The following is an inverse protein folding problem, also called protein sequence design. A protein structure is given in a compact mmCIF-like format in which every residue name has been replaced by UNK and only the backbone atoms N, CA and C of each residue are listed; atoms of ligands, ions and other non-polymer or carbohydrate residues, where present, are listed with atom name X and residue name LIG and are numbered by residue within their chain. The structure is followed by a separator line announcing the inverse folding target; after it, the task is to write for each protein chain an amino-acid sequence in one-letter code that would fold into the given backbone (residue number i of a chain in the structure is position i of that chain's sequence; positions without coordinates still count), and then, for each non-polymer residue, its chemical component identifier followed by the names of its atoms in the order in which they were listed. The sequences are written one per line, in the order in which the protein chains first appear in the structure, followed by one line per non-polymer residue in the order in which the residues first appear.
data_IF_178856268394
#
_entry.id   IF_178856268394
#
_cell.length_a   1.000
_cell.length_b   1.000
_cell.length_c   1.000
_cell.angle_alpha   90.00
_cell.angle_beta   90.00
_cell.angle_gamma   90.00
#
_symmetry.space_group_name_H-M   'P 1'
#
loop_
_entity.id
_entity.type
_entity.pdbx_description
1 polymer ?
#
# COMPACT_ATOMS: atom_id res chain seq x y z
N UNK A 1 -8.61 17.11 3.95
CA UNK A 1 -7.53 16.95 3.87
C UNK A 1 -6.84 16.16 2.56
N UNK A 2 -5.84 16.85 2.18
CA UNK A 2 -5.03 16.37 0.72
C UNK A 2 -5.33 15.08 0.89
N UNK A 3 -5.96 14.48 -0.60
CA UNK A 3 -5.94 13.40 -1.01
C UNK A 3 -4.43 12.79 -1.77
N UNK A 4 -3.58 11.87 -1.52
CA UNK A 4 -2.28 11.24 -1.98
C UNK A 4 -2.50 10.16 -2.65
N UNK A 5 -2.44 9.91 -4.16
CA UNK A 5 -2.19 8.45 -4.39
C UNK A 5 -0.47 8.22 -4.70
N UNK A 6 -0.45 6.91 -4.00
CA UNK A 6 0.97 6.23 -3.98
C UNK A 6 0.96 5.12 -4.95
N UNK A 7 2.24 4.92 -5.91
CA UNK A 7 2.71 3.94 -6.53
C UNK A 7 2.94 2.66 -6.03
N UNK A 8 3.31 1.63 -6.14
CA UNK A 8 3.75 0.45 -5.47
C UNK A 8 4.42 0.16 -6.37
N UNK A 9 5.81 -0.64 -5.89
CA UNK A 9 6.48 -1.47 -6.96
C UNK A 9 7.30 -2.60 -5.76
N UNK A 10 7.11 -3.64 -5.92
CA UNK A 10 7.58 -4.86 -5.11
C UNK A 10 9.09 -4.97 -5.82
N UNK A 11 9.79 -5.12 -4.50
CA UNK A 11 11.14 -5.67 -4.99
C UNK A 11 11.30 -6.71 -4.46
N UNK A 12 12.50 -7.24 -5.71
CA UNK A 12 12.50 -8.96 -5.77
C UNK A 12 12.38 -9.91 -4.72
N UNK A 13 12.54 -9.23 -3.56
CA UNK A 13 11.97 -10.23 -2.16
C UNK A 13 10.64 -10.08 -1.82
N UNK A 14 10.28 -8.95 -2.28
CA UNK A 14 8.41 -8.58 -2.11
C UNK A 14 7.75 -9.97 -3.03
N UNK A 15 7.97 -9.72 -4.05
CA UNK A 15 7.18 -10.13 -5.14
C UNK A 15 7.70 -11.82 -5.01
N UNK A 16 8.84 -12.26 -4.57
CA UNK A 16 9.38 -13.95 -4.20
C UNK A 16 8.29 -14.16 -2.97
N UNK A 17 7.38 -12.98 -2.18
CA UNK A 17 6.88 -13.32 -1.07
C UNK A 17 5.13 -12.69 -1.12
N UNK A 18 4.92 -13.36 -2.61
CA UNK A 18 3.41 -12.00 -2.34
C UNK A 18 2.57 -12.08 -1.91
N UNK A 19 2.54 -13.70 -1.64
CA UNK A 19 1.29 -14.30 -0.71
C UNK A 19 1.37 -13.81 0.84
N UNK A 20 2.42 -12.94 1.31
CA UNK A 20 2.65 -12.19 2.21
C UNK A 20 1.87 -10.54 1.94
N UNK A 21 1.59 -10.07 0.67
CA UNK A 21 1.58 -8.99 0.79
C UNK A 21 0.06 -8.55 1.31
N UNK A 22 -0.59 -8.93 1.71
CA UNK A 22 -2.33 -8.60 2.09
C UNK A 22 -1.90 -8.16 4.07
N UNK A 23 -1.10 -8.78 4.24
CA UNK A 23 -0.39 -8.93 5.79
C UNK A 23 0.25 -7.53 6.01
N UNK A 24 1.31 -7.47 4.85
CA UNK A 24 1.98 -6.17 4.73
C UNK A 24 0.91 -4.85 4.81
N UNK A 25 -0.20 -4.53 4.29
CA UNK A 25 -1.31 -3.85 3.59
C UNK A 25 -1.47 -3.48 4.95
N UNK A 26 -2.11 -4.29 5.80
CA UNK A 26 -2.44 -4.32 7.19
C UNK A 26 -1.70 -3.64 7.80
N UNK A 27 -0.28 -3.86 7.99
CA UNK A 27 0.84 -3.47 8.94
C UNK A 27 1.22 -1.74 8.52
N UNK A 28 1.17 -1.80 7.16
CA UNK A 28 1.17 -0.22 6.66
C UNK A 28 0.21 0.32 6.92
N UNK A 29 -1.42 0.20 7.16
CA UNK A 29 -2.80 0.77 7.39
C UNK A 29 -2.78 1.03 8.86
N UNK A 30 -2.33 0.23 9.69
CA UNK A 30 -1.74 0.29 11.35
C UNK A 30 -0.93 1.39 11.70
N UNK A 31 0.45 1.49 10.72
CA UNK A 31 1.23 2.71 10.99
C UNK A 31 1.05 3.34 10.48
N UNK A 32 0.34 3.62 9.53
CA UNK A 32 -0.38 4.84 8.82
C UNK A 32 -1.16 5.26 9.68
N UNK A 33 -2.34 4.41 10.21
CA UNK A 33 -3.23 5.06 11.42
C UNK A 33 -2.97 5.85 12.66
N UNK A 34 -1.60 5.40 13.45
CA UNK A 34 -0.48 5.59 14.16
C UNK A 34 0.03 7.43 14.24
N UNK A 35 0.25 7.44 12.89
CA UNK A 35 0.69 8.58 12.28
C UNK A 35 -0.70 10.13 12.08
N UNK A 36 -2.01 10.00 12.28
CA UNK A 36 -3.28 10.48 11.40
C UNK A 36 -3.31 10.30 10.25
N UNK A 37 -2.43 9.49 9.41
CA UNK A 37 -2.83 9.43 8.05
C UNK A 37 -3.77 8.68 7.82
N UNK A 38 -5.07 8.49 6.94
CA UNK A 38 -6.11 7.33 6.71
C UNK A 38 -5.85 6.95 5.12
N UNK A 39 -5.75 5.43 5.41
CA UNK A 39 -5.38 4.95 3.71
C UNK A 39 -6.99 4.53 3.99
N UNK A 40 -7.38 4.81 2.59
CA UNK A 40 -8.72 4.32 1.92
C UNK A 40 -9.15 3.42 1.16
N UNK A 41 -7.84 3.10 0.39
CA UNK A 41 -7.80 2.27 -0.47
C UNK A 41 -6.46 2.03 -0.76
N UNK A 42 -6.09 -0.11 -0.61
CA UNK A 42 -5.19 -0.47 -1.20
C UNK A 42 -5.42 -1.33 -2.44
N UNK A 43 -4.92 -1.04 -3.84
CA UNK A 43 -5.42 -2.32 -4.67
C UNK A 43 -4.11 -2.78 -5.15
N UNK A 44 -3.42 -3.93 -5.47
CA UNK A 44 -2.90 -4.80 -6.23
C UNK A 44 -3.12 -4.89 -8.03
N UNK A 45 -2.43 -4.48 -8.44
CA UNK A 45 -2.42 -4.18 -9.87
C UNK A 45 -1.57 -5.14 -10.92
N UNK A 46 -2.18 -5.33 -12.13
CA UNK A 46 -1.44 -6.24 -13.07
C UNK A 46 -1.42 -4.90 -14.36
N UNK A 47 -0.26 -4.05 -14.67
CA UNK A 47 0.60 -2.94 -15.08
C UNK A 47 1.43 -3.06 -14.97
N UNK A 48 2.41 -1.50 -14.78
CA UNK A 48 3.94 -1.01 -14.71
C UNK A 48 3.88 -0.88 -13.42
N UNK A 49 2.83 -1.04 -12.68
CA UNK A 49 3.24 -0.67 -10.98
C UNK A 49 2.42 -1.88 -10.27
N UNK A 50 2.99 -2.31 -9.17
CA UNK A 50 2.32 -3.78 -8.79
C UNK A 50 1.04 -3.25 -7.67
N UNK A 51 0.83 -2.09 -7.27
CA UNK A 51 -0.45 -1.68 -6.12
C UNK A 51 -0.48 0.03 -6.86
N UNK A 52 -1.73 0.41 -6.07
CA UNK A 52 -1.53 1.75 -5.69
C UNK A 52 -2.59 1.71 -4.54
N UNK A 53 -2.17 2.84 -3.77
CA UNK A 53 -2.56 3.20 -2.59
C UNK A 53 -3.22 4.67 -2.62
N UNK A 54 -4.43 4.70 -2.02
CA UNK A 54 -5.20 6.27 -1.80
C UNK A 54 -4.94 6.71 -0.31
N UNK A 55 -4.97 7.76 0.17
CA UNK A 55 -5.16 7.83 1.59
C UNK A 55 -5.29 9.83 1.69
N UNK A 56 -5.50 9.79 2.93
CA UNK A 56 -5.70 11.00 3.34
C UNK A 56 -4.70 11.41 4.39
N UNK A 57 -3.96 12.78 4.51
CA UNK A 57 -3.07 13.01 5.43
C UNK A 57 -3.34 14.65 5.53
#
# INVERSE_FOLDING_TARGET
MPTYALLLNFTDKGISKIQDSPKRADAFRAVAKKHGVRVESQYWLTGKHDGLVILEA
#
